data_IF_500950395678
#
_entry.id   IF_500950395678
#
_cell.length_a   1.000
_cell.length_b   1.000
_cell.length_c   1.000
_cell.angle_alpha   90.00
_cell.angle_beta   90.00
_cell.angle_gamma   90.00
#
_symmetry.space_group_name_H-M   'P 1'
#
loop_
_entity.id
_entity.type
_entity.pdbx_description
1 polymer ?
#
# COMPACT_ATOMS: atom_id res chain seq x y z
N UNK A 1 4.36 -16.99 5.82
CA UNK A 1 2.95 -16.24 6.07
C UNK A 1 2.72 -16.26 4.71
N UNK A 2 1.88 -16.51 3.68
CA UNK A 2 1.19 -15.95 2.66
C UNK A 2 0.33 -14.69 2.84
N UNK A 3 0.46 -13.39 3.04
CA UNK A 3 -0.91 -12.77 2.59
C UNK A 3 -0.53 -12.12 1.31
N UNK A 4 -1.37 -11.88 0.22
CA UNK A 4 -1.51 -10.91 -0.47
C UNK A 4 -2.08 -9.96 -0.66
N UNK A 5 -1.60 -8.12 -0.72
CA UNK A 5 -2.71 -7.44 -0.81
C UNK A 5 -2.54 -7.08 -2.40
N UNK A 6 -4.27 -7.50 -3.16
CA UNK A 6 -4.39 -7.18 -4.04
C UNK A 6 -4.93 -5.86 -4.59
N UNK A 7 -4.87 -5.06 -5.09
CA UNK A 7 -5.23 -3.47 -5.52
C UNK A 7 -5.79 -3.60 -6.87
N UNK A 8 -7.23 -3.33 -6.95
CA UNK A 8 -7.06 -3.12 -8.14
C UNK A 8 -7.49 -1.60 -8.59
N UNK A 9 -6.73 -1.00 -9.52
CA UNK A 9 -7.59 0.49 -9.93
C UNK A 9 -8.24 0.70 -11.67
N UNK A 10 -9.55 1.32 -11.21
CA UNK A 10 -9.98 1.35 -11.93
C UNK A 10 -9.74 3.03 -12.50
N UNK A 11 -8.90 3.47 -13.71
CA UNK A 11 -8.75 4.56 -14.08
C UNK A 11 -10.14 5.24 -15.49
N UNK A 12 -10.75 6.23 -14.83
CA UNK A 12 -11.71 6.68 -15.69
C UNK A 12 -10.59 7.68 -16.27
N UNK A 13 -10.23 7.76 -17.44
CA UNK A 13 -9.92 8.76 -18.82
C UNK A 13 -10.94 9.07 -19.19
N UNK A 14 -11.41 10.64 -19.82
CA UNK A 14 -12.39 11.26 -20.39
C UNK A 14 -12.86 10.40 -21.37
N UNK A 15 -12.07 9.83 -22.23
CA UNK A 15 -12.81 9.24 -23.40
C UNK A 15 -13.16 7.54 -23.39
N UNK A 16 -14.32 7.31 -22.87
CA UNK A 16 -14.78 6.04 -22.52
C UNK A 16 -14.15 5.00 -22.26
N UNK A 17 -13.07 4.78 -22.17
CA UNK A 17 -11.86 3.44 -21.57
C UNK A 17 -11.65 3.09 -20.21
N UNK A 18 -12.26 2.23 -20.05
CA UNK A 18 -11.57 2.01 -18.31
C UNK A 18 -10.26 1.22 -18.57
N UNK A 19 -8.80 1.39 -17.89
CA UNK A 19 -8.34 0.57 -17.60
C UNK A 19 -7.89 0.66 -16.26
N UNK A 20 -7.50 -1.38 -16.14
CA UNK A 20 -7.45 -1.32 -15.01
C UNK A 20 -6.26 -1.86 -14.80
N UNK A 21 -5.34 -1.62 -13.52
CA UNK A 21 -4.14 -1.73 -13.21
C UNK A 21 -4.45 -2.63 -12.08
N UNK A 22 -3.59 -3.62 -11.88
CA UNK A 22 -3.42 -4.73 -10.91
C UNK A 22 -2.02 -4.99 -10.46
N UNK A 23 -2.06 -4.11 -8.63
CA UNK A 23 -0.74 -4.26 -8.27
C UNK A 23 -0.88 -5.85 -7.09
N UNK A 24 0.01 -5.86 -6.57
CA UNK A 24 0.18 -7.08 -5.91
C UNK A 24 1.71 -6.71 -4.63
N UNK A 25 1.42 -7.32 -4.02
CA UNK A 25 2.21 -7.26 -2.50
C UNK A 25 2.32 -8.57 -1.69
N UNK A 26 3.28 -9.67 -1.99
CA UNK A 26 3.41 -10.76 -1.82
C UNK A 26 4.64 -10.86 -0.69
N UNK A 27 5.03 -11.97 -0.67
CA UNK A 27 6.54 -12.13 0.26
C UNK A 27 7.64 -12.03 -0.28
N UNK A 28 7.03 -12.37 -1.33
CA UNK A 28 8.67 -11.98 -2.64
C UNK A 28 8.60 -10.58 -2.74
N UNK A 29 7.83 -10.00 -2.68
CA UNK A 29 7.77 -8.87 -3.01
C UNK A 29 8.27 -7.76 -1.82
N UNK A 30 8.54 -7.95 -0.81
CA UNK A 30 8.72 -8.03 0.87
C UNK A 30 10.47 -8.03 1.02
N UNK A 31 10.41 -9.45 0.26
CA UNK A 31 12.03 -10.35 0.19
C UNK A 31 12.98 -8.98 -0.36
N UNK A 32 12.42 -8.67 -1.84
CA UNK A 32 13.07 -8.03 -2.61
C UNK A 32 13.26 -6.27 -2.12
N UNK A 33 12.22 -6.07 -1.04
CA UNK A 33 12.37 -4.71 -0.88
C UNK A 33 13.55 -4.85 0.67
N UNK A 34 13.13 -5.92 1.20
CA UNK A 34 14.30 -5.91 2.30
C UNK A 34 15.85 -5.94 1.72
N UNK A 35 15.95 -6.86 1.02
CA UNK A 35 17.25 -6.54 0.56
C UNK A 35 17.49 -5.51 0.12
N UNK A 36 16.86 -4.68 -0.92
CA UNK A 36 17.48 -3.65 -1.27
C UNK A 36 17.24 -2.33 -0.40
N UNK A 37 16.76 -2.64 0.89
CA UNK A 37 16.71 -1.83 1.87
C UNK A 37 18.09 -2.39 2.75
N UNK A 38 18.53 -3.24 2.77
CA UNK A 38 19.86 -3.55 3.58
C UNK A 38 21.16 -3.05 2.84
N UNK A 39 20.93 -3.26 1.39
CA UNK A 39 21.86 -2.37 0.49
C UNK A 39 22.43 -1.20 0.91
N UNK A 40 21.10 -0.75 0.80
CA UNK A 40 21.14 1.14 1.10
C UNK A 40 21.58 1.35 2.64
N UNK A 41 21.32 0.37 3.48
CA UNK A 41 21.60 0.72 5.08
C UNK A 41 22.57 -0.67 5.76
N UNK A 42 23.78 -0.73 5.45
CA UNK A 42 24.28 -1.83 5.19
C UNK A 42 24.57 -2.01 7.11
N UNK A 43 24.41 -0.76 7.69
CA UNK A 43 24.47 -0.92 9.80
C UNK A 43 23.19 -1.09 9.71
N UNK A 44 21.81 -1.44 9.65
CA UNK A 44 20.75 -1.69 9.89
C UNK A 44 20.85 -2.94 10.69
N UNK A 45 20.01 -3.50 11.85
CA UNK A 45 19.97 -4.80 11.97
C UNK A 45 18.68 -5.55 11.76
N UNK A 46 17.48 -4.44 12.03
CA UNK A 46 15.96 -4.81 11.83
C UNK A 46 15.48 -5.06 10.34
N UNK A 47 14.59 -5.76 10.51
CA UNK A 47 13.64 -5.49 8.84
C UNK A 47 12.85 -4.49 9.10
N UNK A 48 12.62 -3.57 8.03
CA UNK A 48 11.87 -2.43 7.24
C UNK A 48 10.35 -2.45 7.59
N UNK A 49 10.26 -3.91 7.63
CA UNK A 49 8.50 -4.04 7.15
C UNK A 49 8.87 -5.32 8.06
N UNK A 50 8.10 -5.14 8.88
CA UNK A 50 7.62 -6.86 9.68
C UNK A 50 7.09 -7.46 9.36
N UNK A 51 6.09 -6.71 9.57
CA UNK A 51 4.23 -7.65 9.04
C UNK A 51 4.16 -7.47 7.50
N UNK A 52 3.62 -7.89 6.55
CA UNK A 52 3.14 -8.51 5.47
C UNK A 52 2.16 -7.25 4.59
N UNK A 53 1.52 -7.22 5.47
CA UNK A 53 0.19 -6.11 5.20
C UNK A 53 0.30 -4.96 6.40
N UNK A 54 -0.81 -3.63 5.90
CA UNK A 54 -0.99 -2.97 6.40
C UNK A 54 -1.41 -3.01 7.97
N UNK A 55 -0.78 -2.11 8.73
CA UNK A 55 -1.52 -2.09 10.13
C UNK A 55 -2.71 -1.91 10.55
N UNK A 56 -3.65 -2.75 11.38
CA UNK A 56 -4.78 -2.27 11.51
C UNK A 56 -5.10 -1.08 11.86
N UNK A 57 -6.69 -0.61 12.24
CA UNK A 57 -6.85 0.85 12.74
C UNK A 57 -6.58 0.67 14.32
N UNK A 58 -6.97 -0.30 14.42
CA UNK A 58 -6.73 -0.80 16.09
C UNK A 58 -5.56 -0.78 16.28
N UNK A 59 -4.19 -1.27 15.74
CA UNK A 59 -2.75 -0.80 16.05
C UNK A 59 -2.25 0.36 15.44
N UNK A 60 -2.67 1.08 14.94
CA UNK A 60 -1.64 2.56 14.95
C UNK A 60 -2.29 3.57 15.30
N UNK A 61 -4.04 3.96 15.54
CA UNK A 61 -4.36 4.83 16.65
C UNK A 61 -4.16 4.76 17.68
N UNK A 62 -4.31 3.46 18.37
CA UNK A 62 -3.30 3.79 19.99
C UNK A 62 -1.99 3.98 19.95
N UNK A 63 -1.10 3.98 19.26
CA UNK A 63 0.06 4.13 19.14
C UNK A 63 0.92 6.14 19.54
N UNK A 64 1.74 5.70 20.46
CA UNK A 64 1.89 7.13 20.34
C UNK A 64 2.40 8.14 19.03
N UNK A 65 2.03 9.21 18.72
CA UNK A 65 2.56 10.09 17.80
C UNK A 65 3.75 10.11 17.39
N UNK A 66 4.15 10.06 17.60
CA UNK A 66 6.03 9.70 17.12
C UNK A 66 6.35 8.42 16.34
N UNK A 67 5.84 7.63 17.30
CA UNK A 67 5.87 5.70 16.61
C UNK A 67 4.84 5.62 15.40
N UNK A 68 3.71 6.08 15.35
CA UNK A 68 3.08 6.32 14.38
C UNK A 68 3.81 6.78 13.32
N UNK A 69 4.27 7.76 13.03
CA UNK A 69 4.57 8.32 12.18
C UNK A 69 5.95 7.81 11.79
N UNK A 70 6.56 7.13 11.95
CA UNK A 70 7.80 6.41 11.97
C UNK A 70 7.12 5.04 11.11
N UNK A 71 6.68 4.81 11.97
CA UNK A 71 5.43 3.37 11.29
C UNK A 71 4.98 3.68 9.96
N UNK A 72 4.82 5.20 9.67
CA UNK A 72 3.82 5.80 8.58
C UNK A 72 4.79 5.80 7.46
N UNK A 73 6.08 6.50 7.98
CA UNK A 73 7.36 6.93 7.08
C UNK A 73 7.69 5.45 6.26
N UNK A 74 7.89 4.15 7.21
CA UNK A 74 8.81 2.81 6.66
C UNK A 74 7.68 2.17 5.53
N UNK A 75 6.01 2.54 6.00
CA UNK A 75 5.19 1.93 4.98
C UNK A 75 5.24 2.82 3.46
N UNK A 76 5.36 4.09 3.95
CA UNK A 76 5.52 5.16 2.48
C UNK A 76 7.23 4.64 1.97
N UNK A 77 8.02 5.00 2.64
CA UNK A 77 9.22 4.27 1.80
C UNK A 77 9.09 3.04 0.62
N UNK A 78 8.32 2.16 1.50
CA UNK A 78 8.52 0.77 1.21
C UNK A 78 7.42 0.88 -0.55
N UNK A 79 6.09 1.68 -0.13
CA UNK A 79 5.43 2.12 -1.43
C UNK A 79 6.00 2.73 -2.54
N UNK A 80 6.70 3.75 -2.14
CA UNK A 80 7.64 4.30 -3.15
C UNK A 80 8.41 3.50 -4.22
N UNK A 81 9.46 2.61 -3.46
CA UNK A 81 10.38 1.66 -3.84
C UNK A 81 9.30 0.66 -4.61
N UNK A 82 8.41 0.57 -3.88
CA UNK A 82 7.12 -0.84 -5.29
C UNK A 82 6.77 -0.04 -6.06
N UNK A 83 6.44 0.97 -6.19
CA UNK A 83 5.90 2.01 -7.42
C UNK A 83 6.75 2.07 -8.76
N UNK A 84 8.27 2.79 -8.11
CA UNK A 84 9.32 2.92 -8.71
C UNK A 84 9.66 1.47 -9.54
N UNK A 85 9.49 0.26 -9.06
CA UNK A 85 9.65 -0.72 -9.73
C UNK A 85 8.70 -1.32 -10.57
N UNK A 86 7.84 -1.14 -10.33
CA UNK A 86 6.79 -1.13 -11.51
C UNK A 86 6.67 -0.85 -12.30
N UNK A 87 7.32 0.60 -12.46
CA UNK A 87 7.89 1.47 -13.10
C UNK A 87 6.55 2.68 -13.36
N UNK A 88 5.53 2.59 -12.20
CA UNK A 88 4.40 3.60 -12.30
C UNK A 88 4.52 4.84 -12.07
N UNK A 89 5.82 5.31 -11.57
CA UNK A 89 6.16 6.68 -10.45
C UNK A 89 5.30 7.65 -11.46
N UNK A 90 5.49 7.90 -13.00
CA UNK A 90 4.92 9.46 -13.24
C UNK A 90 3.70 8.99 -14.07
N UNK A 91 2.57 8.14 -13.34
CA UNK A 91 1.48 7.74 -14.10
C UNK A 91 0.57 9.02 -13.56
N UNK A 92 1.08 9.74 -12.45
CA UNK A 92 -0.06 11.28 -12.10
C UNK A 92 -1.05 10.63 -11.89
N UNK A 93 -1.99 9.46 -11.59
CA UNK A 93 -3.37 9.08 -11.81
C UNK A 93 -4.42 10.48 -11.18
N UNK A 94 -5.31 11.00 -12.32
CA UNK A 94 -5.83 12.17 -11.92
C UNK A 94 -7.35 11.69 -11.08
N UNK A 95 -8.15 10.69 -11.50
CA UNK A 95 -9.18 9.96 -11.00
C UNK A 95 -8.95 8.70 -11.02
N UNK A 96 -9.41 7.53 -9.70
CA UNK A 96 -9.21 6.61 -10.17
C UNK A 96 -10.27 6.05 -8.67
N UNK A 97 -11.26 4.72 -8.68
CA UNK A 97 -11.59 4.06 -7.80
C UNK A 97 -10.29 2.70 -7.24
N UNK A 98 -10.14 2.53 -6.21
CA UNK A 98 -9.46 1.50 -5.48
C UNK A 98 -10.42 0.61 -4.76
N UNK A 99 -10.07 -0.84 -5.66
CA UNK A 99 -10.37 -1.93 -4.62
C UNK A 99 -8.89 -2.93 -3.77
N UNK A 100 -8.89 -3.00 -2.35
CA UNK A 100 -8.21 -3.65 -2.02
C UNK A 100 -8.17 -4.42 -1.04
N UNK A 101 -7.54 -5.91 -1.35
CA UNK A 101 -8.33 -7.19 -1.10
C UNK A 101 -7.05 -7.80 -0.03
N UNK A 102 -7.15 -7.94 1.23
CA UNK A 102 -6.13 -8.81 1.91
C UNK A 102 -6.22 -10.19 1.98
N UNK A 103 -5.79 -11.03 1.50
CA UNK A 103 -5.89 -12.76 1.65
C UNK A 103 -5.02 -13.11 2.84
N UNK A 104 -5.64 -13.39 4.03
CA UNK A 104 -5.90 -13.84 5.22
C UNK A 104 -5.22 -15.21 4.78
N UNK A 105 -3.87 -15.92 5.75
CA UNK A 105 -3.76 -17.41 5.74
C UNK A 105 -4.82 -18.54 6.78
N UNK A 106 -5.48 -17.78 7.08
CA UNK A 106 -6.24 -18.13 8.28
C UNK A 106 -7.67 -18.26 7.95
N UNK A 107 -8.56 -18.71 8.39
CA UNK A 107 -10.29 -18.69 8.48
C UNK A 107 -10.81 -17.83 9.96
N UNK A 108 -9.90 -17.04 10.61
CA UNK A 108 -10.67 -16.20 11.48
C UNK A 108 -11.03 -14.94 11.38
N UNK A 109 -11.47 -15.13 12.30
CA UNK A 109 -12.49 -13.72 12.14
C UNK A 109 -11.94 -12.38 12.49
N UNK A 110 -11.83 -11.40 10.71
CA UNK A 110 -11.32 -10.36 10.40
C UNK A 110 -12.21 -9.20 10.31
N UNK A 111 -12.14 -8.02 10.90
CA UNK A 111 -13.24 -7.01 10.52
C UNK A 111 -12.54 -6.23 9.63
N UNK A 112 -13.60 -6.10 8.18
CA UNK A 112 -13.05 -5.38 6.87
C UNK A 112 -12.14 -3.96 7.00
N UNK A 113 -13.14 -3.46 7.88
CA UNK A 113 -13.06 -1.79 8.03
C UNK A 113 -11.56 -1.57 8.92
N UNK A 114 -10.72 -2.27 9.63
CA UNK A 114 -9.79 -2.65 9.87
C UNK A 114 -8.87 -2.84 9.38
N UNK A 115 -8.76 -3.25 8.09
CA UNK A 115 -7.88 -3.08 6.32
C UNK A 115 -7.88 -1.95 5.82
N UNK A 116 -8.00 -0.82 6.70
CA UNK A 116 -7.96 0.74 5.82
C UNK A 116 -6.27 0.80 5.62
N UNK A 117 -5.88 1.04 4.34
CA UNK A 117 -4.60 1.00 3.88
C UNK A 117 -4.36 2.45 3.96
N UNK A 118 -4.27 3.39 4.73
CA UNK A 118 -3.59 5.04 5.11
C UNK A 118 -2.71 5.13 4.77
N UNK A 119 -1.68 4.44 4.74
CA UNK A 119 0.08 4.42 4.83
C UNK A 119 0.09 4.17 3.22
N UNK A 120 -0.52 3.28 3.02
CA UNK A 120 -0.30 2.67 1.51
C UNK A 120 -0.47 3.58 0.28
N UNK A 121 -2.02 4.32 1.08
CA UNK A 121 -2.95 5.60 0.08
C UNK A 121 -1.53 6.69 0.09
N UNK A 122 -1.17 7.31 1.33
CA UNK A 122 0.13 8.40 1.42
C UNK A 122 1.42 8.11 0.69
N UNK A 123 1.64 6.72 0.89
CA UNK A 123 2.87 6.35 -0.60
C UNK A 123 2.39 6.42 -2.00
N UNK A 124 0.69 5.93 -2.40
CA UNK A 124 1.00 6.21 -3.72
C UNK A 124 1.22 7.77 -4.10
N UNK A 125 0.19 8.44 -3.31
CA UNK A 125 0.44 9.52 -3.58
C UNK A 125 1.98 10.45 -3.28
N UNK A 126 2.85 9.83 -2.67
CA UNK A 126 4.30 10.82 -2.29
C UNK A 126 4.79 9.82 -3.72
N UNK A 127 4.96 8.77 -4.44
CA UNK A 127 5.50 8.09 -5.49
C UNK A 127 4.56 9.12 -7.40
N UNK A 128 3.70 9.63 -6.71
CA UNK A 128 3.59 10.11 -8.00
C UNK A 128 2.75 9.20 -8.70
N UNK A 129 2.37 8.34 -8.23
CA UNK A 129 1.41 7.06 -8.97
C UNK A 129 0.22 7.92 -8.95
N UNK A 130 -0.52 8.62 -7.83
CA UNK A 130 -2.02 9.07 -7.89
C UNK A 130 -1.80 10.45 -7.56
N UNK A 131 -2.48 11.62 -8.19
CA UNK A 131 -2.04 13.06 -7.60
C UNK A 131 -2.29 13.43 -6.40
N UNK A 132 -3.27 12.84 -5.63
CA UNK A 132 -3.59 12.42 -4.17
C UNK A 132 -4.70 11.64 -3.93
N UNK A 133 -4.56 11.49 -2.90
CA UNK A 133 -5.21 10.70 -1.84
C UNK A 133 -6.86 11.50 -1.56
N UNK A 134 -6.97 12.47 -2.10
CA UNK A 134 -8.53 13.58 -1.19
C UNK A 134 -9.58 12.89 -2.71
N UNK A 135 -10.96 12.95 -2.36
CA UNK A 135 -12.34 12.60 -2.52
C UNK A 135 -12.28 13.07 -4.31
N UNK A 136 -11.52 13.95 -4.87
CA UNK A 136 -11.44 14.57 -6.24
C UNK A 136 -10.46 13.52 -7.07
N UNK A 137 -9.32 12.84 -5.84
CA UNK A 137 -8.79 12.17 -7.36
C UNK A 137 -9.20 10.54 -6.84
N UNK A 138 -9.26 10.23 -5.66
CA UNK A 138 -9.63 8.86 -5.09
C UNK A 138 -11.21 9.06 -4.64
N UNK A 139 -11.95 8.17 -5.82
CA UNK A 139 -13.28 8.61 -5.74
C UNK A 139 -14.05 7.58 -4.62
N UNK A 140 -13.33 6.39 -4.87
CA UNK A 140 -14.23 5.32 -4.21
C UNK A 140 -13.26 4.28 -3.43
N UNK A 141 -12.76 3.68 -2.47
CA UNK A 141 -12.23 2.85 -2.14
C UNK A 141 -12.99 1.47 -1.58
N UNK A 142 -12.46 0.48 -1.90
CA UNK A 142 -13.38 -0.75 -1.58
C UNK A 142 -12.52 -1.98 -0.89
N UNK A 143 -13.03 -2.33 0.37
CA UNK A 143 -12.25 -2.99 1.46
C UNK A 143 -12.69 -4.61 1.21
N UNK A 144 -12.06 -5.47 0.82
CA UNK A 144 -11.97 -6.81 0.83
C UNK A 144 -11.40 -7.65 1.89
N UNK A 145 -11.38 -8.77 2.53
CA UNK A 145 -10.85 -10.11 3.01
C UNK A 145 -11.13 -11.42 2.50
N UNK A 146 -10.37 -12.07 2.13
CA UNK A 146 -10.08 -13.53 1.29
C UNK A 146 -9.11 -14.20 2.34
#
# INVERSE_FOLDING_TARGET
MSCYLLSYFLLFMEVKFIQILKLTIDNNTLSEYEKYYFKQHPKARKKPIQNPYHPSINEWMVMKRPMMNALKQKYKDFIIWFIENQGYTNLHIKQCEMIFTTYYKTNRRHDVDNTTPKFILDGFAESGFIIDDDWKHLRQITLQCS
#
